data_IF_276199554384
#
_entry.id   IF_276199554384
#
_cell.length_a   1.000
_cell.length_b   1.000
_cell.length_c   1.000
_cell.angle_alpha   90.00
_cell.angle_beta   90.00
_cell.angle_gamma   90.00
#
_symmetry.space_group_name_H-M   'P 1'
#
loop_
_entity.id
_entity.type
_entity.pdbx_description
1 polymer ?
#
# COMPACT_ATOMS: atom_id res chain seq x y z
N UNK A 1 38.74 -46.20 -50.54
CA UNK A 1 39.78 -45.66 -50.39
C UNK A 1 40.42 -44.89 -49.54
N UNK A 2 41.40 -45.96 -48.91
CA UNK A 2 42.56 -45.03 -48.23
C UNK A 2 42.36 -43.74 -46.88
N UNK A 3 42.84 -43.68 -46.45
CA UNK A 3 44.24 -44.03 -45.47
C UNK A 3 44.08 -43.15 -44.18
N UNK A 4 43.98 -43.41 -43.15
CA UNK A 4 45.26 -43.44 -42.05
C UNK A 4 46.26 -42.41 -41.97
N UNK A 5 45.90 -41.94 -40.58
CA UNK A 5 47.80 -41.99 -39.79
C UNK A 5 46.84 -41.19 -38.22
N UNK A 6 47.03 -42.49 -37.29
CA UNK A 6 47.42 -42.11 -35.99
C UNK A 6 48.70 -41.47 -35.50
N UNK A 7 48.80 -40.50 -34.75
CA UNK A 7 50.16 -40.29 -34.05
C UNK A 7 49.84 -40.23 -32.24
N UNK A 8 50.10 -41.50 -31.33
CA UNK A 8 50.09 -41.31 -30.00
C UNK A 8 51.82 -40.16 -29.94
N UNK A 9 51.27 -39.55 -28.88
CA UNK A 9 52.50 -39.06 -27.96
C UNK A 9 51.90 -39.32 -26.36
N UNK A 10 52.91 -40.15 -26.07
CA UNK A 10 52.60 -40.40 -24.01
C UNK A 10 53.56 -39.50 -23.69
N UNK A 11 53.31 -39.32 -21.94
CA UNK A 11 53.89 -38.68 -20.95
C UNK A 11 53.57 -37.51 -20.11
N UNK A 12 53.10 -37.18 -19.07
CA UNK A 12 53.63 -37.80 -17.32
C UNK A 12 52.42 -37.64 -16.77
N UNK A 13 52.29 -38.62 -15.72
CA UNK A 13 51.96 -38.42 -14.59
C UNK A 13 53.03 -37.53 -13.54
N UNK A 14 52.16 -36.57 -13.10
CA UNK A 14 52.45 -35.98 -11.47
C UNK A 14 51.55 -35.47 -11.01
N UNK A 15 51.07 -36.86 -9.93
CA UNK A 15 50.15 -36.34 -8.62
C UNK A 15 50.88 -35.59 -7.95
N UNK A 16 49.80 -34.35 -7.87
CA UNK A 16 49.82 -33.54 -7.37
C UNK A 16 48.63 -33.69 -6.77
N UNK A 17 48.26 -34.20 -4.83
CA UNK A 17 47.52 -34.33 -4.00
C UNK A 17 47.11 -32.26 -3.64
N UNK A 18 46.32 -32.21 -3.95
CA UNK A 18 45.08 -31.20 -3.97
C UNK A 18 44.17 -31.33 -3.16
N UNK A 19 44.21 -30.67 -1.74
CA UNK A 19 42.68 -31.08 -1.15
C UNK A 19 42.22 -30.26 -1.79
N UNK A 20 40.88 -30.66 -2.07
CA UNK A 20 39.61 -30.72 -2.24
C UNK A 20 38.95 -29.81 -1.25
N UNK A 21 38.94 -28.65 -1.15
CA UNK A 21 37.83 -27.58 -0.24
C UNK A 21 36.79 -27.61 -1.32
N UNK A 22 35.47 -28.23 -0.95
CA UNK A 22 33.99 -27.96 -1.71
C UNK A 22 34.41 -26.10 -1.67
N UNK A 23 33.79 -25.83 -2.48
CA UNK A 23 33.15 -24.12 -3.00
C UNK A 23 31.98 -24.05 -1.91
N UNK A 24 31.98 -23.45 -0.60
CA UNK A 24 30.89 -23.04 -0.11
C UNK A 24 30.29 -22.24 -0.78
N UNK A 25 28.47 -22.61 -0.70
CA UNK A 25 27.71 -21.26 -0.93
C UNK A 25 27.98 -19.67 -0.62
N UNK A 26 28.59 -19.42 -1.42
CA UNK A 26 28.71 -17.65 -1.31
C UNK A 26 27.36 -17.21 -1.37
N UNK A 27 26.17 -17.38 -0.34
CA UNK A 27 25.17 -16.54 -0.04
C UNK A 27 25.46 -14.98 -0.69
N UNK A 28 24.78 -14.64 -1.61
CA UNK A 28 25.15 -12.88 -1.99
C UNK A 28 25.38 -12.41 -0.71
N UNK A 29 26.12 -11.51 -0.36
CA UNK A 29 26.12 -10.99 1.20
C UNK A 29 25.24 -9.79 0.50
N UNK A 30 23.99 -9.02 1.32
CA UNK A 30 23.83 -7.94 1.46
C UNK A 30 24.81 -6.86 1.39
N UNK A 31 24.86 -5.79 0.80
CA UNK A 31 25.81 -5.03 1.60
C UNK A 31 25.58 -4.18 2.60
N UNK A 32 24.98 -4.99 3.86
CA UNK A 32 24.32 -4.43 4.68
C UNK A 32 23.80 -5.10 5.77
N UNK A 33 25.50 -6.54 5.99
CA UNK A 33 25.50 -7.30 6.79
C UNK A 33 26.31 -6.13 8.04
N UNK A 34 25.77 -5.79 8.84
CA UNK A 34 26.34 -5.33 10.22
C UNK A 34 27.32 -6.40 10.61
N UNK A 35 28.44 -6.29 10.56
CA UNK A 35 29.40 -7.10 11.31
C UNK A 35 29.55 -6.85 12.96
N UNK A 36 28.81 -7.16 13.30
CA UNK A 36 28.71 -6.70 15.27
C UNK A 36 29.66 -7.38 15.99
N UNK A 37 31.13 -7.66 15.40
CA UNK A 37 31.82 -8.61 16.17
C UNK A 37 33.10 -7.76 16.18
N UNK A 38 33.83 -6.59 15.69
CA UNK A 38 35.05 -6.82 15.22
C UNK A 38 35.23 -5.17 15.52
N UNK A 39 34.60 -4.41 16.90
CA UNK A 39 35.28 -3.19 16.77
C UNK A 39 34.68 -1.95 15.83
N UNK A 40 33.80 -2.48 14.96
CA UNK A 40 33.70 -1.39 13.82
C UNK A 40 32.51 -0.69 14.73
N UNK A 41 32.48 0.95 14.49
CA UNK A 41 31.46 2.00 15.42
C UNK A 41 30.34 1.41 14.51
N UNK A 42 29.11 1.09 15.73
CA UNK A 42 27.81 0.99 15.63
C UNK A 42 26.83 1.87 14.89
N UNK A 43 26.44 1.02 13.80
CA UNK A 43 25.61 2.05 12.81
C UNK A 43 24.17 3.06 13.46
N UNK A 44 23.88 3.86 13.58
CA UNK A 44 23.82 4.94 14.21
C UNK A 44 22.78 6.14 13.35
N UNK A 45 22.55 7.14 13.69
CA UNK A 45 21.74 8.45 13.03
C UNK A 45 22.55 8.80 12.41
N UNK A 46 24.02 8.94 12.46
CA UNK A 46 25.10 9.87 11.53
C UNK A 46 25.06 8.88 9.91
N UNK A 47 25.17 7.71 10.10
CA UNK A 47 25.11 6.69 9.02
C UNK A 47 24.28 6.34 8.27
N UNK A 48 22.93 6.73 9.23
CA UNK A 48 21.71 6.71 8.22
C UNK A 48 21.51 7.71 7.52
N UNK A 49 21.92 9.18 8.35
CA UNK A 49 22.06 10.26 6.88
C UNK A 49 22.58 10.46 6.02
N UNK A 50 23.76 9.84 6.15
CA UNK A 50 25.04 9.83 5.08
C UNK A 50 24.41 8.36 4.17
N UNK A 51 23.53 7.75 4.42
CA UNK A 51 23.11 6.98 3.34
C UNK A 51 21.89 7.60 2.82
N UNK A 52 21.23 8.26 3.20
CA UNK A 52 20.21 9.27 3.40
C UNK A 52 18.39 8.45 2.76
N UNK A 53 18.77 7.33 3.89
CA UNK A 53 17.56 6.44 3.49
C UNK A 53 17.60 5.95 5.24
N UNK A 54 15.95 6.28 5.62
CA UNK A 54 15.70 5.89 7.07
C UNK A 54 15.20 4.02 6.63
N UNK A 55 15.21 2.89 7.28
CA UNK A 55 14.72 1.51 6.86
C UNK A 55 13.57 1.40 8.62
N UNK A 56 12.24 1.85 8.20
CA UNK A 56 11.34 1.14 9.34
C UNK A 56 10.75 -0.05 9.38
N UNK A 57 10.85 -0.43 9.97
CA UNK A 57 10.13 -1.60 10.84
C UNK A 57 8.78 -1.79 11.05
N UNK A 58 7.99 -2.61 10.59
CA UNK A 58 6.26 -2.11 10.95
C UNK A 58 5.61 -3.54 11.02
N UNK A 59 4.33 -3.73 11.60
CA UNK A 59 2.88 -4.50 10.96
C UNK A 59 2.18 -4.12 9.75
N UNK A 60 1.84 -4.39 8.96
CA UNK A 60 0.67 -4.52 8.37
C UNK A 60 -0.64 -4.13 9.58
N UNK A 61 -1.17 -3.21 9.31
CA UNK A 61 -2.51 -2.91 10.42
C UNK A 61 -3.45 -1.74 9.69
N UNK A 62 -4.10 -1.10 10.28
CA UNK A 62 -5.07 0.08 9.91
C UNK A 62 -4.01 1.19 10.86
N UNK A 63 -3.58 0.93 11.54
CA UNK A 63 -3.13 1.95 12.43
C UNK A 63 -1.19 1.94 12.30
N UNK A 64 -0.44 0.74 12.39
CA UNK A 64 0.52 0.86 11.60
C UNK A 64 1.11 1.11 10.07
N UNK A 65 0.70 0.03 8.92
CA UNK A 65 1.03 0.42 7.91
C UNK A 65 0.14 -0.50 7.43
N UNK A 66 -0.37 0.00 5.60
CA UNK A 66 -1.07 -0.44 5.11
C UNK A 66 -1.01 0.54 3.05
N UNK A 67 -1.31 -0.90 2.15
CA UNK A 67 -1.59 -0.16 0.98
C UNK A 67 -2.79 0.47 0.58
N UNK A 68 -2.92 1.69 -0.13
CA UNK A 68 -4.28 1.58 -0.46
C UNK A 68 -3.74 2.36 -1.90
N UNK A 69 -4.73 2.14 -2.66
CA UNK A 69 -4.61 2.61 -4.19
C UNK A 69 -3.09 2.94 -4.63
N UNK A 70 -2.12 1.90 -4.30
CA UNK A 70 -0.47 2.38 -4.72
C UNK A 70 0.11 3.25 -3.72
N UNK A 71 -0.99 3.82 -2.72
CA UNK A 71 -0.24 4.48 -2.06
C UNK A 71 0.08 4.33 0.32
N UNK A 72 0.98 4.48 0.00
CA UNK A 72 0.88 4.32 1.57
C UNK A 72 0.45 4.63 3.27
N UNK A 73 -0.17 3.76 3.60
CA UNK A 73 -0.63 4.56 4.76
C UNK A 73 -0.47 3.95 6.21
N UNK A 74 -0.93 4.45 7.12
CA UNK A 74 -1.17 4.36 8.76
C UNK A 74 -0.45 5.15 9.43
N UNK A 75 -1.30 5.04 10.44
CA UNK A 75 -1.08 6.74 11.90
C UNK A 75 0.46 6.47 11.87
N UNK A 76 1.18 5.18 12.64
CA UNK A 76 2.18 5.45 12.88
C UNK A 76 3.54 5.44 11.65
N UNK A 77 3.16 4.83 10.14
CA UNK A 77 3.87 4.94 9.37
C UNK A 77 3.58 6.76 8.94
N UNK A 78 2.84 7.49 8.82
CA UNK A 78 3.19 8.78 8.51
C UNK A 78 3.91 9.64 9.39
N UNK A 79 3.68 9.13 11.14
CA UNK A 79 4.23 9.75 11.93
C UNK A 79 5.62 9.74 11.23
N UNK A 80 6.11 8.18 11.31
CA UNK A 80 7.34 7.56 10.75
C UNK A 80 8.08 8.37 9.77
N UNK A 81 7.66 8.83 8.86
CA UNK A 81 7.73 9.55 7.46
C UNK A 81 7.90 10.93 7.49
N UNK A 82 7.19 11.61 8.86
CA UNK A 82 7.31 12.73 9.00
C UNK A 82 8.73 13.43 10.07
N UNK A 83 9.37 11.84 10.67
CA UNK A 83 10.61 11.85 11.35
C UNK A 83 11.91 11.62 10.43
N UNK A 84 11.31 10.87 9.02
CA UNK A 84 12.65 10.59 8.27
C UNK A 84 12.65 12.02 7.38
N UNK A 85 12.03 12.81 7.12
CA UNK A 85 11.72 13.95 6.39
C UNK A 85 12.25 15.14 7.07
N UNK A 86 12.19 15.21 8.63
CA UNK A 86 12.96 15.80 9.54
C UNK A 86 14.53 16.33 9.71
N UNK A 87 14.80 14.35 9.49
CA UNK A 87 16.53 14.33 9.41
C UNK A 87 16.97 14.30 8.23
N UNK A 88 16.22 14.58 7.13
CA UNK A 88 16.81 14.77 5.81
C UNK A 88 16.95 13.23 5.12
N UNK A 89 15.95 12.28 5.21
CA UNK A 89 16.33 11.07 5.19
C UNK A 89 14.59 10.82 3.93
N UNK A 90 15.11 10.02 2.91
CA UNK A 90 13.96 8.64 2.54
C UNK A 90 13.75 7.57 3.38
N UNK A 91 12.14 7.09 3.40
CA UNK A 91 12.22 6.57 4.13
C UNK A 91 11.50 5.39 3.71
N UNK A 92 12.15 3.76 4.12
CA UNK A 92 12.08 2.52 3.33
C UNK A 92 11.26 1.73 4.29
N UNK A 93 10.09 1.13 4.11
CA UNK A 93 9.32 0.25 5.25
C UNK A 93 9.71 -1.59 4.47
N UNK A 94 9.15 -1.84 5.78
CA UNK A 94 10.05 -3.71 6.34
C UNK A 94 8.96 -3.94 6.69
N UNK A 95 8.26 -4.42 6.42
CA UNK A 95 7.09 -5.35 6.79
C UNK A 95 7.15 -6.71 7.52
N UNK A 96 7.23 -6.67 8.84
CA UNK A 96 7.38 -8.18 9.28
C UNK A 96 5.85 -8.92 9.34
N UNK A 97 6.04 -10.40 9.93
CA UNK A 97 4.67 -11.05 9.89
C UNK A 97 4.21 -10.91 11.21
N UNK A 98 4.83 -10.61 12.83
CA UNK A 98 4.56 -10.80 13.60
C UNK A 98 5.51 -10.08 14.64
N UNK A 99 4.96 -9.97 15.80
CA UNK A 99 6.27 -9.01 16.58
C UNK A 99 7.22 -9.56 16.91
N UNK A 100 7.78 -10.96 17.08
CA UNK A 100 8.23 -12.04 17.33
C UNK A 100 9.63 -11.78 15.94
N UNK A 101 9.21 -11.70 14.54
CA UNK A 101 9.68 -11.19 13.71
C UNK A 101 10.27 -10.03 13.12
N UNK A 102 9.70 -9.17 14.07
CA UNK A 102 9.57 -7.67 13.81
C UNK A 102 10.98 -7.23 15.01
N UNK A 103 11.02 -7.58 15.95
CA UNK A 103 11.92 -8.12 16.86
C UNK A 103 13.30 -8.43 16.19
N UNK A 104 13.42 -9.88 16.03
CA UNK A 104 14.28 -10.29 15.17
C UNK A 104 14.85 -9.59 14.43
N UNK A 105 14.05 -8.81 13.47
CA UNK A 105 14.71 -8.08 12.34
C UNK A 105 15.39 -6.59 12.56
N UNK A 106 14.44 -6.26 13.66
CA UNK A 106 15.36 -5.08 13.94
C UNK A 106 17.16 -5.49 14.90
N UNK A 107 16.94 -6.50 15.73
CA UNK A 107 18.29 -6.98 16.57
C UNK A 107 19.03 -7.47 15.05
N UNK A 108 18.86 -8.03 14.17
CA UNK A 108 19.59 -8.34 12.68
C UNK A 108 20.20 -7.38 12.45
N UNK A 109 19.76 -6.04 12.62
CA UNK A 109 20.38 -4.83 11.51
C UNK A 109 19.39 -4.63 10.33
N UNK A 110 18.14 -5.54 10.12
CA UNK A 110 17.45 -5.68 8.89
C UNK A 110 16.46 -4.23 8.87
N UNK A 111 16.46 -3.09 9.61
CA UNK A 111 15.86 -1.83 9.91
C UNK A 111 16.58 -0.87 10.94
N UNK A 112 16.24 0.25 11.39
CA UNK A 112 16.75 1.07 11.95
C UNK A 112 15.66 1.15 13.08
N UNK A 113 14.14 1.08 13.38
CA UNK A 113 13.82 1.34 14.16
C UNK A 113 12.12 0.80 13.93
N UNK A 114 11.44 0.72 15.08
CA UNK A 114 10.22 -0.55 14.60
C UNK A 114 9.03 1.05 15.12
N UNK A 115 8.26 1.09 14.22
CA UNK A 115 6.87 2.33 14.15
C UNK A 115 6.02 1.29 13.97
N UNK A 116 5.81 0.52 15.40
CA UNK A 116 4.35 0.11 15.57
C UNK A 116 4.10 0.17 16.89
N UNK A 117 3.08 -0.12 17.52
CA UNK A 117 3.05 -0.45 19.17
C UNK A 117 3.28 -1.34 19.52
N UNK A 118 4.91 -1.60 20.20
CA UNK A 118 5.48 -3.08 20.48
C UNK A 118 5.28 -2.64 21.79
N UNK A 119 4.99 -3.87 22.78
CA UNK A 119 4.60 -4.13 24.24
C UNK A 119 6.11 -4.03 24.97
N UNK A 120 6.72 -2.87 26.02
CA UNK A 120 7.61 -2.52 26.51
C UNK A 120 8.03 -4.10 27.36
N UNK A 121 8.22 -5.07 27.33
CA UNK A 121 8.90 -5.82 28.32
C UNK A 121 9.99 -6.13 28.88
N UNK A 122 10.19 -6.23 29.80
CA UNK A 122 11.37 -6.18 30.66
C UNK A 122 12.20 -6.85 29.64
N UNK A 123 11.95 -8.02 29.28
CA UNK A 123 13.11 -8.92 28.48
C UNK A 123 13.31 -8.70 27.21
N UNK A 124 12.79 -7.23 26.73
CA UNK A 124 13.61 -6.55 25.53
C UNK A 124 14.57 -5.43 26.15
N UNK A 125 14.00 -4.87 27.19
CA UNK A 125 14.82 -3.54 27.64
C UNK A 125 16.33 -3.89 28.03
N UNK A 126 16.81 -4.91 27.83
CA UNK A 126 18.00 -5.01 27.42
C UNK A 126 18.39 -5.17 26.35
N UNK A 127 18.05 -4.97 25.09
CA UNK A 127 18.87 -4.73 23.79
C UNK A 127 17.98 -3.95 23.30
N UNK A 128 16.78 -3.24 23.57
CA UNK A 128 15.79 -2.22 23.05
C UNK A 128 15.93 -0.67 23.84
N UNK A 129 15.74 0.01 23.30
CA UNK A 129 15.05 1.47 23.70
C UNK A 129 13.79 1.42 23.47
N UNK A 130 12.89 1.77 24.23
CA UNK A 130 11.69 2.55 24.03
C UNK A 130 11.45 3.69 24.12
N UNK A 131 10.75 4.11 22.81
CA UNK A 131 10.34 5.75 22.22
C UNK A 131 9.44 6.27 21.90
N UNK A 132 8.72 6.83 22.58
CA UNK A 132 7.69 7.63 22.47
C UNK A 132 6.43 6.98 23.38
N UNK A 133 6.48 6.45 24.65
CA UNK A 133 5.69 5.69 25.37
C UNK A 133 4.47 6.60 25.36
N UNK A 134 4.75 7.70 26.10
CA UNK A 134 3.59 8.73 26.84
C UNK A 134 3.05 9.12 25.72
N UNK A 135 4.02 9.55 24.58
CA UNK A 135 3.77 10.52 23.33
C UNK A 135 2.62 9.80 22.57
N UNK A 136 2.86 8.34 22.40
CA UNK A 136 2.08 7.59 21.04
C UNK A 136 0.96 7.16 22.12
N UNK A 137 0.91 6.63 23.24
CA UNK A 137 0.07 6.40 24.13
C UNK A 137 -1.57 8.12 24.15
N UNK A 138 -0.99 9.36 24.28
CA UNK A 138 -2.01 9.93 24.48
C UNK A 138 -2.11 10.33 23.21
N UNK A 139 -1.61 10.27 22.12
CA UNK A 139 -2.19 10.66 20.72
C UNK A 139 -3.18 9.42 20.18
N UNK A 140 -2.41 8.18 20.16
CA UNK A 140 -3.85 6.86 20.05
C UNK A 140 -4.86 6.82 20.93
N UNK A 141 -4.90 7.79 22.28
CA UNK A 141 -6.17 7.68 22.98
C UNK A 141 -7.11 9.10 22.16
N UNK A 142 -6.34 10.41 21.97
CA UNK A 142 -6.70 10.97 21.64
C UNK A 142 -7.61 10.96 20.11
N UNK A 143 -6.88 10.20 19.33
CA UNK A 143 -7.58 9.83 17.83
C UNK A 143 -8.79 8.91 17.58
N UNK A 144 -8.57 7.54 19.34
CA UNK A 144 -9.89 7.29 19.16
C UNK A 144 -11.27 7.71 19.55
N UNK A 145 -11.29 8.90 20.69
CA UNK A 145 -12.08 9.82 21.12
C UNK A 145 -12.76 10.23 20.06
N UNK A 146 -11.90 11.08 18.92
CA UNK A 146 -11.99 11.45 18.26
C UNK A 146 -12.86 10.89 17.04
N UNK A 147 -12.31 9.95 16.61
CA UNK A 147 -12.93 9.04 15.49
C UNK A 147 -14.49 7.96 16.23
N UNK A 148 -14.56 8.31 17.37
CA UNK A 148 -15.07 7.33 17.54
C UNK A 148 -15.09 5.54 17.73
N UNK A 149 -14.14 5.09 17.63
CA UNK A 149 -13.26 4.44 17.30
C UNK A 149 -12.63 3.35 18.52
N UNK A 150 -13.45 2.76 19.04
CA UNK A 150 -13.15 1.09 20.42
C UNK A 150 -11.79 0.57 20.00
N UNK A 151 -12.06 0.56 18.50
CA UNK A 151 -10.89 -0.83 17.83
C UNK A 151 -9.45 0.27 18.58
N UNK A 152 -9.23 1.34 18.04
CA UNK A 152 -8.05 2.15 18.52
C UNK A 152 -7.95 2.40 19.70
N UNK A 153 -7.65 1.14 20.34
CA UNK A 153 -7.11 1.25 22.17
C UNK A 153 -5.43 1.87 22.08
N UNK A 154 -4.90 2.75 22.72
CA UNK A 154 -4.13 2.54 23.39
C UNK A 154 -3.63 1.44 24.42
N UNK A 155 -2.15 0.84 23.87
CA UNK A 155 -1.66 -0.13 25.03
C UNK A 155 -0.98 0.48 26.03
N UNK A 156 -1.32 0.79 27.09
CA UNK A 156 -0.53 1.66 28.05
C UNK A 156 0.67 0.42 28.33
N UNK A 157 2.00 1.33 27.60
CA UNK A 157 2.93 0.71 27.77
C UNK A 157 3.51 -0.27 26.69
N UNK A 158 2.89 0.25 25.34
CA UNK A 158 3.13 0.33 24.24
C UNK A 158 4.20 1.36 23.74
N UNK A 159 4.99 1.41 23.11
CA UNK A 159 6.43 2.19 22.24
C UNK A 159 6.65 1.95 20.63
N UNK A 160 7.71 2.60 20.30
CA UNK A 160 8.16 2.16 19.07
C UNK A 160 10.04 1.85 20.03
N UNK A 161 10.60 1.36 18.93
CA UNK A 161 11.72 0.82 19.68
C UNK A 161 12.99 0.94 18.73
N UNK A 162 13.95 1.39 19.52
CA UNK A 162 15.54 1.31 18.76
C UNK A 162 16.18 -0.08 19.08
N UNK A 163 17.02 -0.06 18.51
CA UNK A 163 18.22 -1.11 19.32
C UNK A 163 19.28 -0.09 20.28
N UNK A 164 19.56 -0.70 21.59
CA UNK A 164 20.35 0.07 22.75
C UNK A 164 21.85 0.54 21.74
N UNK A 165 22.03 0.12 20.86
CA UNK A 165 23.74 0.54 20.47
C UNK A 165 23.23 1.00 19.14
N UNK A 166 22.38 1.97 18.61
CA UNK A 166 21.73 3.09 18.72
C UNK A 166 21.37 4.52 18.95
N UNK A 167 21.95 4.73 20.08
CA UNK A 167 21.60 5.99 21.11
C UNK A 167 21.52 7.44 20.65
N UNK A 168 22.01 7.33 19.24
CA UNK A 168 21.72 8.78 18.71
C UNK A 168 20.93 9.15 17.97
N UNK A 169 20.01 7.77 17.72
CA UNK A 169 18.89 7.65 16.40
C UNK A 169 18.02 7.64 17.78
N UNK A 170 18.06 6.97 19.06
CA UNK A 170 17.36 6.73 19.79
C UNK A 170 16.78 7.81 20.74
N UNK A 171 17.83 8.89 20.86
CA UNK A 171 17.83 10.47 21.55
C UNK A 171 17.46 11.24 20.80
N UNK A 172 17.39 10.95 19.10
CA UNK A 172 16.93 11.89 18.17
C UNK A 172 15.66 11.79 18.03
N UNK A 173 14.72 10.40 18.13
CA UNK A 173 13.46 10.16 18.04
C UNK A 173 12.77 10.60 18.77
N UNK A 174 13.39 10.34 19.92
CA UNK A 174 12.75 10.65 21.60
C UNK A 174 12.59 12.29 21.44
N UNK A 175 13.23 13.28 21.23
CA UNK A 175 13.30 14.66 21.61
C UNK A 175 12.47 14.93 20.35
N UNK A 176 12.47 14.31 19.33
CA UNK A 176 11.29 14.91 17.87
C UNK A 176 10.24 14.63 18.30
N UNK A 177 10.17 12.92 18.81
CA UNK A 177 8.60 13.04 19.18
C UNK A 177 8.11 13.55 20.02
N UNK A 178 8.74 14.09 21.14
CA UNK A 178 8.35 14.89 22.39
C UNK A 178 8.04 16.24 21.86
N UNK A 179 8.60 16.98 20.38
CA UNK A 179 8.34 18.30 20.26
C UNK A 179 7.64 18.19 19.46
N UNK A 180 7.03 16.98 18.51
CA UNK A 180 6.19 17.14 17.62
C UNK A 180 5.04 16.55 18.00
N UNK A 181 4.76 16.24 19.42
CA UNK A 181 3.85 15.14 19.51
C UNK A 181 2.12 15.89 19.08
N UNK A 182 2.11 17.66 19.51
CA UNK A 182 0.85 17.95 18.91
C UNK A 182 0.83 18.17 17.39
N UNK A 183 1.44 17.78 16.50
CA UNK A 183 1.28 17.91 15.28
C UNK A 183 0.88 16.23 14.66
N UNK A 184 1.08 15.34 15.41
CA UNK A 184 0.46 13.94 15.14
C UNK A 184 -0.58 13.98 14.54
N UNK A 185 -1.60 14.92 14.87
CA UNK A 185 -2.83 14.93 14.04
C UNK A 185 -2.75 15.80 12.47
N UNK A 186 -2.01 16.45 12.66
CA UNK A 186 -1.53 17.29 10.87
C UNK A 186 -0.72 16.47 9.73
N UNK A 187 0.04 15.24 10.65
CA UNK A 187 0.55 14.24 9.99
C UNK A 187 0.08 13.20 9.39
N UNK A 188 -0.90 12.90 10.13
CA UNK A 188 -2.19 11.83 10.10
C UNK A 188 -2.91 11.92 9.37
N UNK A 189 -3.47 13.60 9.11
CA UNK A 189 -4.33 13.89 7.93
C UNK A 189 -3.74 14.38 7.10
N UNK A 190 -4.66 13.87 5.55
CA UNK A 190 -4.08 14.01 4.19
C UNK A 190 -4.37 15.38 4.07
N UNK A 191 -3.04 16.22 3.88
CA UNK A 191 -3.66 17.95 3.68
C UNK A 191 -3.06 17.84 1.99
N UNK A 192 -4.21 17.72 1.06
CA UNK A 192 -4.50 18.26 -0.47
C UNK A 192 -4.50 20.13 -0.31
N UNK A 193 -3.29 20.43 -0.42
CA UNK A 193 -3.13 21.81 -0.56
C UNK A 193 -3.96 22.95 -1.94
N UNK A 194 -4.87 22.44 -1.38
CA UNK A 194 -6.32 23.66 -2.50
C UNK A 194 -5.15 24.82 -2.43
N UNK A 195 -4.95 25.28 -3.92
CA UNK A 195 -4.30 26.57 -4.13
C UNK A 195 -5.35 27.54 -4.06
N UNK A 196 -5.59 28.63 -2.74
CA UNK A 196 -6.93 29.55 -2.07
C UNK A 196 -7.61 28.53 -0.59
N UNK A 197 -6.85 28.84 0.37
CA UNK A 197 -7.14 28.81 1.29
C UNK A 197 -8.77 28.58 2.36
N UNK A 198 -8.95 28.17 1.81
CA UNK A 198 -10.07 27.72 2.71
C UNK A 198 -10.28 25.84 3.13
N UNK A 199 -9.88 25.52 4.03
CA UNK A 199 -10.20 24.26 4.71
C UNK A 199 -11.49 23.78 4.88
N UNK A 200 -12.18 23.26 3.76
CA UNK A 200 -13.74 23.11 3.68
C UNK A 200 -13.71 21.55 4.31
N UNK A 201 -14.00 21.27 5.12
CA UNK A 201 -14.74 19.52 5.38
C UNK A 201 -15.48 19.45 4.06
N UNK A 202 -15.11 18.17 4.02
CA UNK A 202 -15.78 17.67 2.54
C UNK A 202 -17.82 17.26 3.08
N UNK A 203 -17.94 18.75 2.22
CA UNK A 203 -19.09 18.55 2.06
C UNK A 203 -19.71 17.42 0.79
N UNK A 204 -20.05 16.63 1.11
CA UNK A 204 -20.56 15.70 0.15
C UNK A 204 -21.82 16.56 -0.71
N UNK A 205 -21.40 17.01 -1.46
CA UNK A 205 -22.90 17.35 -2.22
C UNK A 205 -23.32 16.22 -2.69
N UNK A 206 -24.19 15.40 -2.23
CA UNK A 206 -24.96 14.52 -2.58
C UNK A 206 -25.89 14.63 -3.80
N UNK A 207 -25.49 14.66 -5.11
CA UNK A 207 -26.31 14.46 -6.12
C UNK A 207 -27.41 13.64 -6.49
N UNK A 208 -28.42 14.36 -7.14
CA UNK A 208 -29.28 12.69 -7.24
C UNK A 208 -28.57 11.49 -8.73
N UNK A 209 -28.83 10.81 -8.21
CA UNK A 209 -28.07 9.44 -8.72
C UNK A 209 -28.46 9.32 -10.14
N UNK A 210 -29.76 9.36 -10.57
CA UNK A 210 -30.40 10.41 -12.26
C UNK A 210 -30.75 11.30 -11.86
N UNK A 211 -30.39 12.32 -12.92
CA UNK A 211 -30.87 13.70 -12.90
C UNK A 211 -32.20 13.51 -13.71
N UNK A 212 -32.65 12.98 -14.82
CA UNK A 212 -33.76 13.11 -15.96
C UNK A 212 -33.55 11.96 -16.62
N UNK A 213 -34.33 10.98 -15.59
CA UNK A 213 -34.35 9.22 -16.60
C UNK A 213 -35.08 9.59 -17.89
N UNK A 214 -36.25 10.35 -17.67
CA UNK A 214 -37.36 11.06 -19.21
C UNK A 214 -36.42 11.40 -20.43
N UNK A 215 -35.17 12.30 -20.19
CA UNK A 215 -34.49 12.53 -21.24
C UNK A 215 -33.19 12.02 -21.18
N UNK A 216 -33.31 10.77 -20.48
CA UNK A 216 -32.13 9.90 -20.45
C UNK A 216 -30.74 10.26 -20.13
N UNK A 217 -30.91 11.18 -18.68
CA UNK A 217 -30.12 11.66 -18.70
C UNK A 217 -29.20 11.20 -17.14
N UNK A 218 -28.00 10.75 -16.97
CA UNK A 218 -27.91 10.44 -15.62
C UNK A 218 -27.39 11.88 -14.54
N UNK A 219 -26.34 12.34 -15.46
CA UNK A 219 -25.36 13.48 -14.64
C UNK A 219 -25.01 14.20 -16.10
N UNK A 220 -24.49 15.75 -15.28
CA UNK A 220 -23.98 16.75 -16.22
C UNK A 220 -23.17 16.05 -16.91
N UNK A 221 -22.41 15.14 -17.11
CA UNK A 221 -20.87 14.90 -17.31
C UNK A 221 -21.06 13.37 -18.36
N UNK A 222 -22.59 13.06 -19.05
CA UNK A 222 -22.90 12.12 -19.78
C UNK A 222 -21.99 12.14 -21.16
N UNK A 223 -21.86 13.32 -21.83
CA UNK A 223 -20.92 13.41 -23.16
C UNK A 223 -19.32 12.64 -22.43
N UNK A 224 -18.93 13.08 -21.47
CA UNK A 224 -17.42 12.33 -20.96
C UNK A 224 -17.41 11.42 -20.81
N UNK A 225 -18.40 10.74 -20.47
CA UNK A 225 -18.68 9.08 -20.26
C UNK A 225 -18.76 8.38 -21.28
N UNK A 226 -19.45 8.87 -22.26
CA UNK A 226 -19.99 8.51 -23.58
C UNK A 226 -18.68 8.64 -24.97
N UNK A 227 -17.70 9.36 -24.36
CA UNK A 227 -16.83 9.32 -25.07
C UNK A 227 -15.57 9.25 -24.91
N UNK A 228 -15.16 8.62 -23.32
CA UNK A 228 -14.36 7.80 -22.66
C UNK A 228 -14.75 6.44 -22.60
N UNK A 229 -15.69 5.83 -22.46
CA UNK A 229 -16.49 4.64 -22.08
C UNK A 229 -15.60 3.98 -23.12
N UNK A 230 -15.45 4.34 -24.43
CA UNK A 230 -15.06 3.68 -25.52
C UNK A 230 -13.78 3.50 -25.80
N UNK A 231 -12.88 4.48 -24.94
CA UNK A 231 -11.31 3.85 -25.23
C UNK A 231 -11.17 2.64 -24.17
N UNK A 232 -12.13 2.64 -23.36
CA UNK A 232 -11.87 1.55 -22.10
C UNK A 232 -12.42 0.29 -22.40
N UNK A 233 -13.54 -0.03 -23.44
CA UNK A 233 -14.42 -0.95 -23.76
C UNK A 233 -15.72 -1.13 -23.10
N UNK A 234 -15.96 0.24 -22.13
CA UNK A 234 -17.02 0.09 -21.45
C UNK A 234 -18.18 0.41 -21.45
N UNK A 235 -19.34 -0.06 -21.05
CA UNK A 235 -20.60 0.74 -21.18
C UNK A 235 -20.53 2.36 -20.46
N UNK A 236 -21.00 3.32 -21.06
CA UNK A 236 -20.61 4.12 -20.49
C UNK A 236 -21.21 4.57 -19.37
N UNK A 237 -22.74 3.57 -19.42
CA UNK A 237 -23.75 3.87 -17.59
C UNK A 237 -22.79 3.26 -16.43
N UNK A 238 -21.54 2.02 -16.62
CA UNK A 238 -20.99 1.56 -16.45
C UNK A 238 -19.85 2.18 -15.41
N UNK A 239 -19.35 3.43 -16.29
CA UNK A 239 -18.13 4.24 -15.96
C UNK A 239 -18.99 5.91 -15.27
N UNK A 240 -20.09 6.12 -15.34
CA UNK A 240 -21.14 7.03 -14.54
C UNK A 240 -21.57 6.35 -13.44
N UNK A 241 -21.63 5.15 -13.24
CA UNK A 241 -22.11 4.21 -12.00
C UNK A 241 -21.12 4.36 -10.79
N UNK A 242 -19.58 4.40 -11.49
CA UNK A 242 -18.17 4.76 -10.66
C UNK A 242 -18.19 5.82 -10.75
N UNK A 243 -18.75 6.85 -11.16
CA UNK A 243 -18.20 8.48 -11.05
C UNK A 243 -19.02 8.94 -9.72
N UNK A 244 -20.41 7.96 -9.63
CA UNK A 244 -21.15 8.20 -8.84
C UNK A 244 -20.71 7.84 -7.61
N UNK A 245 -20.22 6.30 -7.59
CA UNK A 245 -19.96 5.92 -6.39
C UNK A 245 -18.10 6.39 -5.78
N UNK A 246 -17.78 6.93 -6.56
CA UNK A 246 -16.16 8.04 -6.47
C UNK A 246 -16.42 9.48 -5.97
N UNK A 247 -17.73 10.36 -6.31
CA UNK A 247 -17.74 11.30 -5.63
C UNK A 247 -19.26 12.04 -5.81
N UNK A 248 -20.28 11.42 -6.11
CA UNK A 248 -21.47 11.68 -6.46
C UNK A 248 -21.71 12.77 -7.34
N UNK A 249 -20.43 12.58 -8.70
CA UNK A 249 -20.41 13.53 -9.53
C UNK A 249 -19.99 15.07 -9.04
N UNK A 250 -19.69 14.75 -7.60
CA UNK A 250 -18.61 16.37 -7.79
C UNK A 250 -17.08 16.18 -8.60
N UNK A 251 -16.87 17.09 -9.16
CA UNK A 251 -15.68 17.19 -9.49
C UNK A 251 -14.76 17.89 -8.58
N UNK A 252 -15.03 18.76 -7.85
CA UNK A 252 -13.93 18.80 -6.66
C UNK A 252 -13.93 18.38 -5.29
N UNK A 253 -14.22 16.68 -4.96
CA UNK A 253 -14.44 15.97 -4.13
C UNK A 253 -12.87 15.40 -3.67
N UNK A 254 -12.45 15.74 -2.50
CA UNK A 254 -11.45 15.19 -2.22
C UNK A 254 -11.90 14.25 -1.34
N UNK A 255 -11.32 13.19 -0.88
CA UNK A 255 -10.99 11.94 -0.29
C UNK A 255 -10.52 11.98 1.01
N UNK A 256 -10.99 11.55 2.37
CA UNK A 256 -10.35 11.44 3.32
C UNK A 256 -8.82 10.88 2.92
N UNK A 257 -8.34 9.81 1.83
CA UNK A 257 -7.36 9.49 2.09
C UNK A 257 -6.80 10.18 0.90
N UNK A 258 -6.79 11.26 0.25
CA UNK A 258 -6.51 12.21 -0.92
C UNK A 258 -6.84 12.05 -2.13
N UNK A 259 -7.36 11.08 -2.66
CA UNK A 259 -8.17 10.76 -3.59
C UNK A 259 -9.11 12.01 -3.84
N UNK A 260 -9.32 12.46 -5.70
CA UNK A 260 -9.18 13.37 -6.18
C UNK A 260 -9.96 13.76 -7.27
N UNK A 261 -10.86 14.69 -7.21
CA UNK A 261 -11.94 14.90 -8.83
C UNK A 261 -12.97 13.99 -8.65
N UNK A 262 -13.49 14.18 -10.01
CA UNK A 262 -14.79 13.21 -10.09
C UNK A 262 -14.48 11.74 -9.75
N UNK A 263 -13.19 11.00 -10.55
CA UNK A 263 -13.27 9.67 -10.70
C UNK A 263 -12.47 9.73 -9.29
N UNK A 264 -12.02 10.37 -8.22
CA UNK A 264 -10.92 10.01 -7.15
C UNK A 264 -10.03 9.54 -7.67
N UNK A 265 -8.89 9.82 -8.48
CA UNK A 265 -7.99 9.54 -8.66
C UNK A 265 -6.95 10.07 -7.60
N UNK A 266 -5.64 8.53 -6.84
CA UNK A 266 -4.85 9.39 -6.08
C UNK A 266 -3.84 10.24 -6.93
N UNK A 267 -2.95 10.81 -6.16
CA UNK A 267 -1.90 11.53 -6.89
C UNK A 267 -0.99 10.78 -7.28
N UNK A 268 -0.42 10.04 -7.11
CA UNK A 268 0.63 9.21 -7.71
C UNK A 268 0.07 8.55 -9.09
N UNK A 269 -1.30 7.94 -8.90
CA UNK A 269 -1.95 7.29 -10.09
C UNK A 269 -2.26 8.09 -11.47
N UNK A 270 -2.95 9.69 -11.02
CA UNK A 270 -2.95 10.86 -11.44
C UNK A 270 -2.12 11.09 -12.30
N UNK A 271 -1.03 11.21 -12.01
CA UNK A 271 0.84 11.60 -12.49
C UNK A 271 1.13 10.37 -13.20
N UNK A 272 0.75 9.07 -12.91
CA UNK A 272 0.83 7.77 -13.78
C UNK A 272 0.11 7.69 -15.35
N UNK A 273 -1.29 8.08 -15.09
CA UNK A 273 -2.20 8.19 -16.30
C UNK A 273 -1.91 9.50 -17.17
N UNK A 274 -0.94 10.40 -16.57
CA UNK A 274 -0.96 11.27 -17.58
C UNK A 274 -1.97 12.85 -17.11
N UNK A 275 -2.45 13.06 -15.78
CA UNK A 275 -3.00 14.03 -15.28
C UNK A 275 -2.28 14.90 -14.28
N UNK A 276 -2.04 15.92 -14.58
CA UNK A 276 -1.30 16.86 -14.08
C UNK A 276 -1.66 17.34 -12.65
N UNK A 277 -1.61 17.97 -10.90
CA UNK A 277 -2.26 18.22 -9.89
C UNK A 277 -2.99 19.67 -10.22
N UNK A 278 -2.72 20.57 -11.49
CA UNK A 278 -3.14 21.41 -11.65
C UNK A 278 -4.60 20.75 -12.46
N UNK A 279 -4.95 19.88 -13.41
CA UNK A 279 -5.53 19.49 -13.84
C UNK A 279 -6.61 18.45 -13.67
N UNK A 280 -6.37 17.78 -12.12
CA UNK A 280 -6.96 16.76 -12.00
C UNK A 280 -8.45 16.93 -11.21
N UNK A 281 -8.90 18.03 -11.13
CA UNK A 281 -10.27 18.66 -10.38
C UNK A 281 -11.23 19.20 -11.89
N UNK A 282 -10.27 19.18 -13.42
CA UNK A 282 -10.94 19.24 -14.28
C UNK A 282 -11.52 17.87 -15.18
N UNK A 283 -13.16 18.13 -14.88
CA UNK A 283 -13.71 16.69 -14.94
C UNK A 283 -13.34 15.88 -16.53
N UNK A 284 -13.37 16.60 -17.92
CA UNK A 284 -12.43 16.08 -19.21
C UNK A 284 -11.17 15.29 -18.42
N UNK A 285 -10.32 16.17 -18.22
CA UNK A 285 -8.95 15.52 -17.53
C UNK A 285 -8.88 14.31 -16.97
N UNK A 286 -9.77 14.58 -15.78
CA UNK A 286 -10.06 13.60 -14.87
C UNK A 286 -10.60 12.23 -15.24
N UNK A 287 -12.01 12.28 -16.01
CA UNK A 287 -12.52 10.91 -16.47
C UNK A 287 -11.46 10.07 -17.57
N UNK A 288 -10.68 11.03 -18.36
CA UNK A 288 -9.52 10.58 -19.01
C UNK A 288 -8.57 10.20 -18.35
N UNK A 289 -7.92 10.61 -17.42
CA UNK A 289 -6.79 9.60 -16.23
C UNK A 289 -7.57 8.38 -16.18
N UNK A 290 -8.89 8.48 -15.78
CA UNK A 290 -9.82 7.57 -14.87
C UNK A 290 -9.62 5.90 -16.06
N UNK A 291 -10.23 6.85 -17.28
CA UNK A 291 -10.42 5.51 -18.48
C UNK A 291 -8.55 4.73 -18.54
N UNK A 292 -8.12 5.49 -18.79
CA UNK A 292 -6.61 4.75 -19.00
C UNK A 292 -6.25 4.06 -18.36
N UNK A 293 -6.63 4.70 -16.22
CA UNK A 293 -5.95 3.34 -16.05
C UNK A 293 -7.33 1.77 -15.54
N UNK A 294 -8.76 2.12 -15.69
CA UNK A 294 -9.57 1.04 -16.40
C UNK A 294 -9.02 0.34 -17.56
N UNK A 295 -8.23 0.84 -18.43
CA UNK A 295 -7.51 0.31 -19.59
C UNK A 295 -6.33 -0.60 -19.29
N UNK A 296 -5.70 -0.30 -18.48
CA UNK A 296 -4.67 -0.43 -17.96
C UNK A 296 -4.70 -1.47 -16.97
N UNK A 297 -6.07 -1.83 -16.48
CA UNK A 297 -6.43 -2.99 -15.59
C UNK A 297 -6.89 -3.80 -16.17
N UNK A 298 -7.65 -3.39 -17.33
CA UNK A 298 -7.98 -4.47 -18.37
C UNK A 298 -7.12 -5.50 -18.78
N UNK A 299 -5.82 -4.64 -18.80
CA UNK A 299 -4.98 -5.64 -19.75
C UNK A 299 -4.00 -6.11 -18.77
N UNK A 300 -4.21 -5.64 -17.94
CA UNK A 300 -3.80 -6.87 -16.27
C UNK A 300 -4.28 -8.13 -15.91
N UNK A 301 -5.76 -7.96 -16.14
CA UNK A 301 -6.89 -9.11 -16.30
C UNK A 301 -7.09 -9.59 -17.64
N UNK A 302 -6.37 -9.48 -18.14
CA UNK A 302 -6.61 -9.98 -19.74
C UNK A 302 -6.56 -11.57 -19.54
N UNK A 303 -6.17 -12.32 -18.74
CA UNK A 303 -6.38 -13.51 -18.79
C UNK A 303 -7.42 -14.11 -18.62
N UNK A 304 -8.39 -13.37 -17.64
CA UNK A 304 -9.97 -13.59 -17.24
C UNK A 304 -10.98 -13.37 -18.69
N UNK A 305 -10.93 -14.22 -19.28
CA UNK A 305 -11.67 -14.47 -20.05
C UNK A 305 -13.33 -13.88 -20.74
N UNK A 306 -14.20 -14.44 -19.47
CA UNK A 306 -15.46 -13.07 -19.29
C UNK A 306 -15.34 -12.66 -19.06
N UNK A 307 -15.88 -11.15 -19.68
CA UNK A 307 -15.92 -9.39 -19.64
C UNK A 307 -16.22 -8.71 -18.36
N UNK A 308 -17.77 -9.91 -18.44
CA UNK A 308 -18.08 -9.65 -17.08
C UNK A 308 -17.53 -9.68 -15.86
N UNK A 309 -17.22 -11.00 -16.04
CA UNK A 309 -16.11 -11.49 -14.43
C UNK A 309 -15.26 -10.12 -14.68
N UNK A 310 -14.36 -9.65 -15.55
CA UNK A 310 -13.62 -8.65 -15.08
C UNK A 310 -13.62 -7.53 -14.98
N UNK A 311 -14.79 -7.24 -15.44
CA UNK A 311 -15.11 -5.37 -14.84
C UNK A 311 -14.98 -6.06 -13.24
N UNK A 312 -15.71 -6.51 -12.35
CA UNK A 312 -15.40 -7.17 -11.14
C UNK A 312 -14.04 -6.72 -10.33
N UNK A 313 -12.98 -7.73 -11.09
CA UNK A 313 -11.96 -7.48 -11.10
C UNK A 313 -11.14 -5.98 -11.13
N UNK A 314 -11.53 -5.32 -12.43
CA UNK A 314 -11.53 -4.00 -12.53
C UNK A 314 -10.97 -3.20 -11.41
N UNK A 315 -13.44 -3.01 -11.44
CA UNK A 315 -13.62 -2.55 -9.79
C UNK A 315 -12.68 -2.53 -8.73
N UNK A 316 -12.33 -3.71 -8.29
CA UNK A 316 -12.01 -4.46 -7.06
C UNK A 316 -10.67 -3.43 -7.07
N UNK A 317 -9.72 -3.71 -8.37
CA UNK A 317 -8.61 -3.49 -8.36
C UNK A 317 -8.35 -1.45 -8.49
N UNK A 318 -9.57 -0.65 -9.39
CA UNK A 318 -9.02 0.47 -8.83
C UNK A 318 -9.50 0.73 -7.68
N UNK A 319 -10.29 0.45 -6.57
CA UNK A 319 -10.50 0.78 -5.34
C UNK A 319 -9.55 0.39 -4.44
N UNK A 320 -8.99 -1.27 -4.68
CA UNK A 320 -7.85 -1.63 -3.45
C UNK A 320 -6.61 -1.08 -3.95
N UNK A 321 -6.26 -1.35 -5.46
CA UNK A 321 -4.92 -1.69 -6.04
C UNK A 321 -4.86 -3.05 -6.56
N UNK A 322 -4.32 -3.50 -7.62
CA UNK A 322 -4.29 -4.45 -8.19
C UNK A 322 -3.56 -5.76 -7.48
N UNK A 323 -2.41 -5.31 -6.85
CA UNK A 323 -2.04 -5.83 -6.10
C UNK A 323 -2.73 -7.06 -4.90
N UNK A 324 -3.77 -6.27 -3.92
CA UNK A 324 -4.16 -6.77 -3.14
C UNK A 324 -5.00 -7.67 -3.98
N UNK A 325 -5.92 -7.36 -5.25
CA UNK A 325 -6.84 -8.52 -5.95
C UNK A 325 -6.53 -9.62 -6.43
N UNK A 326 -5.10 -9.34 -6.94
CA UNK A 326 -4.13 -10.31 -7.11
C UNK A 326 -3.57 -11.73 -6.40
N UNK A 327 -3.43 -10.65 -5.14
CA UNK A 327 -3.44 -11.50 -3.22
C UNK A 327 -4.84 -12.58 -2.98
N UNK A 328 -6.03 -11.65 -3.49
CA UNK A 328 -6.90 -12.61 -2.51
C UNK A 328 -7.15 -13.56 -4.13
N UNK A 329 -6.66 -13.25 -5.59
CA UNK A 329 -6.81 -14.27 -6.35
C UNK A 329 -6.02 -15.84 -5.95
N UNK A 330 -4.54 -15.11 -5.40
CA UNK A 330 -3.79 -16.63 -4.83
C UNK A 330 -4.35 -17.75 -4.09
N UNK A 331 -5.54 -16.59 -3.36
CA UNK A 331 -5.95 -17.42 -1.75
C UNK A 331 -7.21 -18.06 -2.16
N UNK A 332 -7.75 -17.77 -3.27
CA UNK A 332 -9.10 -18.34 -3.68
C UNK A 332 -8.71 -19.63 -4.15
N UNK A 333 -7.04 -19.31 -5.09
CA UNK A 333 -6.80 -20.64 -5.87
C UNK A 333 -6.08 -21.61 -5.02
N UNK A 334 -5.68 -21.12 -4.07
CA UNK A 334 -5.02 -22.43 -2.78
C UNK A 334 -6.03 -22.71 -1.94
N UNK A 335 -7.32 -22.22 -1.62
CA UNK A 335 -8.29 -22.76 -0.95
C UNK A 335 -9.49 -23.34 -2.11
N UNK A 336 -9.08 -23.96 -3.16
CA UNK A 336 -9.59 -24.48 -4.46
C UNK A 336 -10.98 -23.60 -5.11
N UNK A 337 -10.60 -22.10 -5.00
CA UNK A 337 -12.06 -21.53 -5.38
C UNK A 337 -11.55 -21.15 -6.59
N UNK A 338 -12.33 -20.56 -7.79
CA UNK A 338 -11.95 -20.81 -9.53
C UNK A 338 -11.54 -19.03 -9.36
N UNK A 339 -9.85 -18.60 -9.33
CA UNK A 339 -9.35 -17.22 -9.10
C UNK A 339 -9.69 -16.25 -10.31
N UNK A 340 -10.72 -16.56 -11.34
CA UNK A 340 -11.27 -16.16 -12.21
C UNK A 340 -12.90 -15.82 -12.13
N UNK A 341 -13.37 -15.87 -11.15
CA UNK A 341 -14.56 -15.67 -10.87
C UNK A 341 -15.10 -14.53 -9.70
N UNK A 342 -15.96 -13.87 -9.79
CA UNK A 342 -15.76 -12.89 -8.57
C UNK A 342 -16.68 -13.69 -7.29
N UNK A 343 -17.79 -13.68 -7.91
CA UNK A 343 -18.95 -13.58 -7.28
C UNK A 343 -18.79 -15.36 -6.21
N UNK A 344 -18.88 -15.11 -4.78
CA UNK A 344 -18.55 -16.85 -3.96
C UNK A 344 -16.86 -17.29 -4.33
N UNK A 345 -16.17 -16.59 -4.82
CA UNK A 345 -14.75 -16.83 -4.80
C UNK A 345 -13.72 -16.13 -4.05
N UNK A 346 -13.50 -15.52 -5.30
CA UNK A 346 -12.72 -13.62 -4.91
C UNK A 346 -12.73 -13.37 -4.10
N UNK A 347 -14.42 -12.67 -3.96
CA UNK A 347 -14.95 -12.13 -3.36
C UNK A 347 -14.84 -12.30 -1.80
N UNK A 348 -15.36 -13.49 -1.39
CA UNK A 348 -14.89 -14.26 -0.05
C UNK A 348 -13.43 -13.80 0.23
N UNK A 349 -12.48 -13.86 -0.29
CA UNK A 349 -10.59 -13.59 -0.13
C UNK A 349 -10.80 -12.35 0.28
N UNK A 350 -11.04 -11.21 -0.48
CA UNK A 350 -11.42 -10.18 -0.52
C UNK A 350 -11.83 -9.54 0.55
N UNK A 351 -12.94 -10.19 1.71
CA UNK A 351 -13.63 -9.69 2.59
C UNK A 351 -12.57 -10.52 4.04
N UNK A 352 -11.82 -11.40 3.42
CA UNK A 352 -10.96 -12.22 4.28
C UNK A 352 -9.89 -11.65 4.33
N UNK A 353 -9.44 -10.59 4.01
CA UNK A 353 -7.97 -9.59 3.86
C UNK A 353 -7.52 -8.79 4.99
N UNK A 354 -8.57 -8.57 5.62
CA UNK A 354 -8.72 -7.61 6.66
C UNK A 354 -8.23 -8.87 7.76
N UNK A 355 -8.28 -9.82 8.02
CA UNK A 355 -7.99 -10.85 9.05
C UNK A 355 -6.59 -11.55 8.67
N UNK A 356 -5.92 -11.60 10.18
CA UNK A 356 -3.89 -11.62 9.76
C UNK A 356 -4.24 -13.32 9.91
N UNK A 357 -5.56 -14.12 10.15
CA UNK A 357 -5.00 -15.31 9.80
C UNK A 357 -4.61 -15.48 8.09
N UNK A 358 -5.49 -14.55 7.56
CA UNK A 358 -5.41 -14.50 5.24
C UNK A 358 -3.96 -14.05 5.32
N UNK A 359 -3.74 -12.54 5.62
CA UNK A 359 -3.22 -11.09 4.97
C UNK A 359 -1.83 -11.47 5.25
N UNK A 360 -1.29 -12.59 6.58
CA UNK A 360 0.24 -13.09 6.37
C UNK A 360 0.08 -14.44 6.34
N UNK A 361 -0.32 -14.95 4.85
CA UNK A 361 -0.19 -16.37 4.52
C UNK A 361 0.91 -15.79 3.18
N UNK A 362 1.62 -17.24 3.61
CA UNK A 362 2.81 -16.60 2.07
C UNK A 362 2.37 -16.16 0.62
N UNK A 363 1.21 -16.84 0.71
CA UNK A 363 0.65 -16.31 -1.12
C UNK A 363 0.36 -14.72 -1.41
N UNK A 364 0.42 -14.25 0.30
CA UNK A 364 -0.01 -13.00 0.21
C UNK A 364 1.17 -12.04 0.01
N UNK A 365 1.41 -10.97 -0.81
CA UNK A 365 2.97 -9.96 -0.76
C UNK A 365 2.59 -8.51 -0.48
N UNK A 366 0.99 -8.00 -0.55
CA UNK A 366 0.65 -7.14 -0.04
C UNK A 366 0.23 -6.42 1.22
N UNK A 367 -0.45 -7.37 1.67
CA UNK A 367 -0.74 -8.20 3.31
C UNK A 367 -1.83 -7.11 3.74
N UNK A 368 -2.38 -6.67 4.84
CA UNK A 368 -3.65 -6.36 5.22
C UNK A 368 -3.83 -4.86 4.34
N UNK A 369 -5.55 -5.13 4.09
CA UNK A 369 -6.28 -4.12 3.60
C UNK A 369 -7.59 -4.56 3.97
N UNK A 370 -8.43 -3.16 3.47
CA UNK A 370 -10.23 -3.27 4.11
C UNK A 370 -10.89 -3.76 3.04
N UNK A 371 -11.25 -5.28 3.08
CA UNK A 371 -11.54 -5.87 2.20
C UNK A 371 -13.67 -5.98 2.01
N UNK A 372 -13.88 -5.36 2.96
CA UNK A 372 -15.05 -4.65 2.95
C UNK A 372 -15.55 -3.94 2.07
N UNK A 373 -14.52 -2.95 2.21
CA UNK A 373 -14.81 -1.14 1.27
C UNK A 373 -15.00 -1.88 0.21
N UNK A 374 -13.54 -2.60 -0.48
CA UNK A 374 -13.82 -3.38 -1.60
C UNK A 374 -14.85 -3.90 -2.20
N UNK A 375 -15.21 -4.94 -1.55
CA UNK A 375 -16.40 -5.71 -1.76
C UNK A 375 -18.00 -4.90 -1.89
N UNK A 376 -18.19 -3.80 -0.58
CA UNK A 376 -19.22 -2.93 -0.94
C UNK A 376 -18.95 -2.02 -2.44
N UNK A 377 -18.03 -1.05 -2.70
CA UNK A 377 -17.35 -0.59 -4.12
C UNK A 377 -18.02 -1.08 -4.77
N UNK A 378 -17.44 -2.98 -5.25
CA UNK A 378 -17.83 -3.56 -6.37
C UNK A 378 -19.63 -3.87 -6.60
N UNK A 379 -20.20 -4.47 -5.72
CA UNK A 379 -21.91 -4.33 -5.74
C UNK A 379 -22.54 -3.34 -5.59
N UNK A 380 -21.90 -2.56 -5.22
CA UNK A 380 -22.73 -0.98 -5.09
C UNK A 380 -22.74 -0.02 -6.75
N UNK A 381 -21.64 -0.48 -7.26
CA UNK A 381 -21.22 -0.38 -8.57
C UNK A 381 -22.12 -1.03 -9.81
N UNK A 382 -22.15 -2.01 -9.39
CA UNK A 382 -22.79 -3.40 -10.10
C UNK A 382 -24.33 -2.92 -10.32
N UNK A 383 -25.17 -3.09 -8.80
CA UNK A 383 -26.30 -2.76 -8.38
C UNK A 383 -26.89 -1.49 -9.34
N UNK A 384 -25.98 -0.24 -9.27
CA UNK A 384 -26.23 1.47 -9.87
C UNK A 384 -26.12 0.83 -11.37
N UNK A 385 -25.27 0.06 -12.07
CA UNK A 385 -25.44 0.13 -13.09
C UNK A 385 -26.27 -0.87 -14.12
N UNK A 386 -26.85 -1.90 -13.19
CA UNK A 386 -28.05 -2.68 -13.38
C UNK A 386 -29.41 -1.55 -13.96
N UNK A 387 -29.39 -0.60 -12.33
CA UNK A 387 -30.48 0.50 -12.23
C UNK A 387 -30.72 1.56 -13.66
N UNK A 388 -29.31 1.86 -14.16
CA UNK A 388 -28.91 2.57 -15.05
C UNK A 388 -29.43 2.23 -16.73
N UNK A 389 -29.06 0.67 -16.80
CA UNK A 389 -29.62 0.11 -17.84
C UNK A 389 -31.38 -0.21 -17.77
N UNK A 390 -31.91 0.00 -16.95
CA UNK A 390 -33.09 -0.32 -16.75
C UNK A 390 -33.65 0.86 -17.47
N UNK A 391 -33.40 2.14 -16.93
CA UNK A 391 -33.78 3.39 -16.78
C UNK A 391 -33.45 4.56 -18.08
N UNK A 392 -32.30 4.33 -18.16
CA UNK A 392 -31.90 4.80 -19.24
C UNK A 392 -31.45 3.98 -20.35
N UNK A 393 -31.89 4.35 -21.59
CA UNK A 393 -32.06 3.96 -22.98
C UNK A 393 -30.72 4.40 -23.83
N UNK A 394 -30.21 3.44 -24.31
CA UNK A 394 -28.56 3.91 -25.29
C UNK A 394 -29.07 5.14 -25.77
#
# INVERSE_FOLDING_TARGET
MLTRWCILSFLLLSIIACNQTQPGDTAEQSPFVATGQDGNPHFDLPDIQENGELIVLTLYGPESYFEFRGEHFGVQFMIARQYAQSIGTSIRVEVARNQRDLVSKLLNGEGDFIACQLPCADSLKAQLDFVGVAEIATFMDSLSQQRRDTTLRSHSHAAWAVRKDSPLLSASLSQWMKAHQKDFFAYTTIRVKSRGGRTYPPRRKVSAPIINAAKGQISLYDDLFKKYALQCGWDWRLLAAQAYQESSFDPQAISYMGALGLMQLMPSTARQVGVSSSEVFNPNSNVRGATKLIAQLNSHYASIKNAEERINFILAAYNAGAGHVDDARALARKYGRNPDVWLGNVDAFVLKMSSSAYYNQPEVAHGYFRGSETYNYVNSIRTRWSLYKQKINH
#
